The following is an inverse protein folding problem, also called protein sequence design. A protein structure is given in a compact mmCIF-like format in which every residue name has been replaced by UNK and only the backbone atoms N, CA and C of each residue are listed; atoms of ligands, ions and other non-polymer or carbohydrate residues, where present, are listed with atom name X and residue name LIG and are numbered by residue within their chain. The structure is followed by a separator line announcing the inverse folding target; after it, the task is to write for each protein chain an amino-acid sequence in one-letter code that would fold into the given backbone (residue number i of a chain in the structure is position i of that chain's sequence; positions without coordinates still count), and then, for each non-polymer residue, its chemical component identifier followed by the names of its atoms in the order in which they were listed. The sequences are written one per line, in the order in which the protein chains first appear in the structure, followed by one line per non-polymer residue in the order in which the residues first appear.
data_IF_844078850345
#
_entry.id   IF_844078850345
#
_cell.length_a   1.000
_cell.length_b   1.000
_cell.length_c   1.000
_cell.angle_alpha   90.00
_cell.angle_beta   90.00
_cell.angle_gamma   90.00
#
_symmetry.space_group_name_H-M   'P 1'
#
loop_
_entity.id
_entity.type
_entity.pdbx_description
1 polymer ?
#
# COMPACT_ATOMS: atom_id res chain seq x y z
N UNK A 1 3.62 5.35 -36.00
CA UNK A 1 2.48 5.72 -34.99
C UNK A 1 2.04 3.75 -34.57
N UNK A 2 1.89 3.23 -33.23
CA UNK A 2 1.93 2.09 -33.65
C UNK A 2 -0.05 1.90 -33.39
N UNK A 3 -0.50 1.54 -33.93
CA UNK A 3 -1.88 1.56 -33.72
C UNK A 3 -2.26 0.57 -33.15
N UNK A 4 -2.82 0.43 -31.55
CA UNK A 4 -3.41 -0.17 -30.73
C UNK A 4 -5.07 -0.19 -30.73
N UNK A 5 -5.30 -0.91 -31.59
CA UNK A 5 -7.26 -1.21 -31.21
C UNK A 5 -7.30 -1.41 -29.08
N UNK A 6 -8.05 -0.20 -28.79
CA UNK A 6 -8.44 -1.01 -27.23
C UNK A 6 -9.46 -0.94 -27.25
N UNK A 7 -10.11 -1.11 -25.53
CA UNK A 7 -11.77 -1.33 -25.05
C UNK A 7 -11.56 0.07 -24.51
N UNK A 8 -12.89 0.28 -24.40
CA UNK A 8 -13.20 1.64 -23.40
C UNK A 8 -12.53 2.30 -22.37
N UNK A 9 -11.55 1.15 -21.47
CA UNK A 9 -10.67 1.30 -20.43
C UNK A 9 -9.41 1.67 -20.79
N UNK A 10 -9.12 1.64 -21.97
CA UNK A 10 -8.14 1.70 -22.60
C UNK A 10 -6.75 0.88 -21.77
N UNK A 11 -7.18 -0.40 -22.21
CA UNK A 11 -6.72 -1.48 -20.91
C UNK A 11 -5.16 -2.41 -21.89
N UNK A 12 -5.39 -1.74 -22.98
CA UNK A 12 -4.13 -2.36 -23.88
C UNK A 12 -2.76 -1.68 -24.33
N UNK A 13 -3.24 -0.37 -24.34
CA UNK A 13 -2.83 1.06 -24.46
C UNK A 13 -1.80 1.05 -22.95
N UNK A 14 -2.33 1.21 -21.85
CA UNK A 14 -1.92 0.94 -20.82
C UNK A 14 -0.47 -0.09 -20.21
N UNK A 15 -0.90 -1.15 -21.15
CA UNK A 15 0.01 -2.43 -20.70
C UNK A 15 0.76 -2.26 -21.50
N UNK A 16 0.92 -1.56 -22.85
CA UNK A 16 1.85 -1.41 -23.87
C UNK A 16 2.59 0.15 -23.08
N UNK A 17 2.18 0.82 -22.40
CA UNK A 17 3.19 1.98 -21.90
C UNK A 17 3.78 1.41 -20.59
N UNK A 18 2.94 0.35 -20.35
CA UNK A 18 3.78 0.05 -19.01
C UNK A 18 5.20 -1.05 -19.33
N UNK A 19 4.49 -1.76 -20.42
CA UNK A 19 5.91 -2.59 -21.04
C UNK A 19 7.09 -1.70 -21.57
N UNK A 20 6.82 -0.62 -22.27
CA UNK A 20 7.52 -0.02 -22.91
C UNK A 20 8.64 0.57 -21.76
N UNK A 21 7.97 1.09 -20.41
CA UNK A 21 8.70 1.62 -19.87
C UNK A 21 9.52 0.61 -18.98
N UNK A 22 9.04 -0.48 -18.63
CA UNK A 22 9.53 -1.55 -18.13
C UNK A 22 10.75 -2.04 -19.17
N UNK A 23 10.41 -2.23 -20.51
CA UNK A 23 11.92 -1.90 -21.16
C UNK A 23 13.24 -0.57 -21.11
N UNK A 24 12.50 0.32 -20.93
CA UNK A 24 13.54 1.34 -21.19
C UNK A 24 13.45 1.86 -19.18
N UNK A 25 13.63 1.65 -18.31
CA UNK A 25 14.02 1.04 -16.92
C UNK A 25 15.14 0.08 -16.73
N UNK A 26 14.85 -0.80 -17.04
CA UNK A 26 16.26 -1.99 -17.76
C UNK A 26 17.17 -1.90 -18.24
N UNK A 27 16.86 -0.91 -19.63
CA UNK A 27 17.72 -0.55 -20.31
C UNK A 27 18.90 1.31 -19.69
N UNK A 28 18.38 1.98 -19.20
CA UNK A 28 18.51 2.32 -18.16
C UNK A 28 19.62 2.39 -17.16
N UNK A 29 18.85 0.80 -16.50
CA UNK A 29 19.94 -0.13 -15.48
C UNK A 29 21.11 -0.39 -15.63
N UNK A 30 20.92 -1.29 -16.96
CA UNK A 30 21.94 -1.07 -17.99
C UNK A 30 23.13 -0.56 -18.09
N UNK A 31 22.91 0.89 -18.32
CA UNK A 31 23.90 1.93 -18.71
C UNK A 31 24.60 1.91 -17.29
N UNK A 32 23.56 1.97 -16.35
CA UNK A 32 24.52 2.44 -15.12
C UNK A 32 25.70 1.05 -14.31
N UNK A 33 24.65 -0.20 -14.92
CA UNK A 33 25.56 -1.39 -14.67
C UNK A 33 26.86 -1.64 -15.03
N UNK A 34 27.15 -1.23 -16.57
CA UNK A 34 27.84 -1.04 -17.09
C UNK A 34 29.12 -0.12 -17.19
N UNK A 35 28.58 1.13 -17.30
CA UNK A 35 29.32 2.59 -17.14
C UNK A 35 29.74 2.86 -16.12
N UNK A 36 28.68 2.80 -15.10
CA UNK A 36 28.68 4.11 -13.73
C UNK A 36 29.51 3.15 -12.83
N UNK A 37 28.38 1.92 -12.24
CA UNK A 37 29.09 1.01 -11.31
C UNK A 37 29.63 -0.06 -11.77
N UNK A 38 30.32 -0.44 -13.32
CA UNK A 38 30.98 -1.65 -13.39
C UNK A 38 31.16 -2.53 -12.90
N UNK A 39 29.83 -2.89 -12.39
CA UNK A 39 29.43 -4.07 -11.80
C UNK A 39 28.83 -5.20 -12.86
N UNK A 40 28.83 -4.89 -14.12
CA UNK A 40 28.69 -5.66 -15.22
C UNK A 40 29.88 -5.86 -16.08
N UNK A 41 30.74 -7.09 -16.73
CA UNK A 41 31.66 -7.41 -17.12
C UNK A 41 31.12 -7.08 -18.82
N UNK A 42 32.04 -5.80 -19.58
CA UNK A 42 31.96 -5.47 -20.43
C UNK A 42 32.25 -6.70 -21.89
N UNK A 43 31.42 -6.73 -22.57
CA UNK A 43 31.96 -7.69 -23.74
C UNK A 43 32.85 -7.40 -24.76
N UNK A 44 33.47 -8.84 -25.09
CA UNK A 44 35.66 -8.70 -25.18
C UNK A 44 35.69 -7.51 -26.22
N UNK A 45 34.57 -7.61 -27.36
CA UNK A 45 34.23 -6.35 -28.31
C UNK A 45 33.83 -5.16 -28.02
N UNK A 46 33.45 -4.70 -26.71
CA UNK A 46 33.24 -3.10 -26.63
C UNK A 46 33.62 -2.79 -24.68
N UNK A 47 35.03 -3.38 -24.74
CA UNK A 47 35.71 -2.91 -23.67
C UNK A 47 36.13 -1.63 -23.39
N UNK A 48 36.22 -0.92 -24.17
CA UNK A 48 36.51 0.36 -24.08
C UNK A 48 35.74 1.66 -25.17
N UNK A 49 34.23 0.77 -25.53
CA UNK A 49 33.36 2.22 -26.14
C UNK A 49 32.26 2.40 -25.07
N UNK A 50 32.22 4.40 -25.54
CA UNK A 50 31.00 4.69 -24.67
C UNK A 50 29.63 4.23 -24.52
N UNK A 51 28.82 4.53 -24.33
CA UNK A 51 27.54 4.04 -24.52
C UNK A 51 27.27 4.57 -25.97
N UNK A 52 27.65 5.96 -26.19
CA UNK A 52 27.21 6.58 -27.74
C UNK A 52 28.03 5.83 -28.87
N UNK A 53 29.37 5.04 -28.54
CA UNK A 53 29.38 4.11 -29.55
C UNK A 53 28.79 3.14 -29.54
N UNK A 54 27.94 2.53 -29.05
CA UNK A 54 27.14 1.28 -28.74
C UNK A 54 25.85 1.42 -29.20
N UNK A 55 25.18 2.81 -28.65
CA UNK A 55 24.20 3.38 -29.40
C UNK A 55 23.68 4.02 -30.25
N UNK A 56 23.26 4.11 -31.10
CA UNK A 56 22.96 5.62 -32.10
C UNK A 56 22.51 6.13 -31.65
N UNK A 57 21.29 6.18 -31.00
CA UNK A 57 20.76 6.97 -30.42
C UNK A 57 20.31 7.53 -29.01
N UNK A 58 21.91 7.45 -28.52
CA UNK A 58 22.13 8.01 -27.55
C UNK A 58 22.90 9.08 -28.09
N UNK A 59 23.13 10.35 -27.79
CA UNK A 59 24.39 11.58 -28.37
C UNK A 59 25.13 11.38 -26.39
N UNK A 60 26.51 12.26 -27.05
CA UNK A 60 27.40 12.41 -25.63
C UNK A 60 26.62 13.39 -24.53
N UNK A 61 25.68 14.67 -24.83
CA UNK A 61 24.86 15.29 -24.15
C UNK A 61 24.27 14.57 -23.47
N UNK A 62 23.22 13.59 -24.33
CA UNK A 62 22.22 12.86 -23.55
C UNK A 62 22.84 12.07 -22.60
N UNK A 63 24.06 11.54 -22.46
CA UNK A 63 24.82 10.51 -21.59
C UNK A 63 25.23 11.43 -20.29
N UNK A 64 25.71 12.58 -20.79
CA UNK A 64 26.49 13.96 -19.83
C UNK A 64 25.32 14.37 -18.97
N UNK A 65 23.69 14.08 -19.33
CA UNK A 65 23.08 14.55 -18.45
C UNK A 65 22.10 13.56 -17.85
N UNK A 66 22.08 11.99 -18.17
CA UNK A 66 21.99 11.23 -17.62
C UNK A 66 22.65 11.04 -16.39
N UNK A 67 23.94 10.80 -16.68
CA UNK A 67 24.84 10.93 -15.69
C UNK A 67 24.60 12.00 -14.32
N UNK A 68 24.26 13.18 -14.43
CA UNK A 68 24.17 14.22 -13.88
C UNK A 68 22.47 14.02 -12.64
N UNK A 69 21.99 13.43 -13.62
CA UNK A 69 20.57 13.10 -12.76
C UNK A 69 20.93 11.27 -11.85
N UNK A 70 21.37 10.93 -12.72
CA UNK A 70 21.81 9.65 -11.67
C UNK A 70 22.12 9.64 -10.07
N UNK A 71 23.55 11.02 -10.22
CA UNK A 71 24.04 11.73 -8.71
C UNK A 71 23.45 12.34 -8.08
N UNK A 72 22.04 12.98 -8.91
CA UNK A 72 21.22 13.98 -7.67
C UNK A 72 20.85 13.14 -6.73
N UNK A 73 20.87 14.35 -5.62
CA UNK A 73 20.65 13.74 -4.31
C UNK A 73 19.56 12.75 -4.01
N UNK A 74 18.11 13.05 -4.43
CA UNK A 74 16.92 13.23 -4.54
C UNK A 74 16.73 11.72 -5.30
N UNK A 75 18.10 11.22 -6.49
CA UNK A 75 17.83 10.18 -7.17
C UNK A 75 18.47 9.07 -6.27
N UNK A 76 19.47 9.17 -5.53
CA UNK A 76 19.92 8.33 -4.46
C UNK A 76 19.26 7.65 -3.23
N UNK A 77 18.02 9.00 -2.83
CA UNK A 77 17.36 9.03 -2.02
C UNK A 77 16.14 7.82 -2.30
N UNK A 78 15.37 7.98 -3.09
CA UNK A 78 14.70 7.23 -3.90
C UNK A 78 15.44 6.02 -4.05
N UNK A 79 16.97 5.63 -4.52
CA UNK A 79 17.40 4.54 -4.77
C UNK A 79 17.36 3.64 -3.63
N UNK A 80 17.74 4.51 -2.37
CA UNK A 80 17.98 4.04 -1.06
C UNK A 80 17.11 3.49 -0.35
N UNK A 81 16.10 4.01 -0.10
CA UNK A 81 14.51 3.67 -0.07
C UNK A 81 13.93 2.16 -1.22
N UNK A 82 14.43 2.21 -2.05
CA UNK A 82 13.91 0.99 -2.84
C UNK A 82 14.64 -0.35 -2.21
N UNK A 83 16.00 -0.26 -2.41
CA UNK A 83 16.84 -0.88 -1.43
C UNK A 83 16.21 -1.46 -0.72
N UNK A 84 16.17 -0.54 0.51
CA UNK A 84 15.49 -1.16 1.96
C UNK A 84 13.81 -1.67 1.95
N UNK A 85 13.82 -1.03 1.47
CA UNK A 85 11.95 -2.06 0.94
C UNK A 85 12.31 -3.32 -0.01
N UNK A 86 13.31 -4.03 -0.76
CA UNK A 86 13.49 -4.57 -1.30
C UNK A 86 14.21 -5.79 -0.25
N UNK A 87 15.26 -5.23 0.60
CA UNK A 87 15.81 -6.17 1.83
C UNK A 87 14.34 -6.97 2.29
N UNK A 88 13.56 -5.98 2.83
CA UNK A 88 12.59 -6.34 3.40
C UNK A 88 11.61 -7.36 2.97
N UNK A 89 11.45 -7.68 1.39
CA UNK A 89 10.98 -8.99 0.79
C UNK A 89 10.84 -10.15 1.84
N UNK A 90 10.17 -10.62 2.29
CA UNK A 90 10.14 -11.80 3.18
C UNK A 90 9.71 -12.75 2.19
N UNK A 91 10.19 -14.49 2.25
CA UNK A 91 9.67 -15.38 1.46
C UNK A 91 9.46 -15.16 -0.37
N UNK A 92 10.40 -15.11 -1.00
CA UNK A 92 10.41 -14.90 -2.28
C UNK A 92 10.00 -16.01 -2.83
N UNK A 93 9.52 -15.94 -4.03
CA UNK A 93 9.14 -17.07 -4.94
C UNK A 93 10.21 -17.74 -5.53
N UNK A 94 10.42 -19.05 -5.94
CA UNK A 94 11.36 -19.83 -6.88
C UNK A 94 11.09 -20.04 -8.35
N UNK A 95 9.66 -19.16 -8.61
CA UNK A 95 9.51 -19.33 -10.13
C UNK A 95 10.72 -18.82 -11.44
N UNK A 96 11.15 -18.08 -10.63
CA UNK A 96 12.26 -17.51 -11.94
C UNK A 96 11.54 -16.48 -12.46
N UNK A 97 12.20 -16.50 -14.14
CA UNK A 97 11.71 -15.27 -14.95
C UNK A 97 9.85 -15.89 -15.88
N UNK A 98 9.66 -17.38 -15.27
CA UNK A 98 8.43 -17.52 -16.05
C UNK A 98 7.41 -17.36 -15.42
N UNK A 99 7.41 -17.07 -13.69
CA UNK A 99 6.39 -16.36 -13.11
C UNK A 99 5.11 -17.80 -12.69
N UNK A 100 4.15 -17.22 -11.99
CA UNK A 100 3.24 -18.44 -11.46
C UNK A 100 2.25 -18.39 -13.13
N UNK A 101 2.14 -17.89 -13.85
CA UNK A 101 1.32 -18.17 -15.08
C UNK A 101 2.06 -19.48 -16.03
N UNK A 102 3.46 -19.17 -16.08
CA UNK A 102 3.88 -19.74 -17.09
C UNK A 102 4.56 -21.26 -16.22
N UNK A 103 4.41 -21.20 -15.31
CA UNK A 103 5.15 -22.41 -14.50
C UNK A 103 3.51 -23.12 -13.93
N UNK A 104 2.85 -22.61 -13.50
CA UNK A 104 1.73 -23.24 -13.99
C UNK A 104 1.18 -24.59 -15.04
N UNK A 105 1.43 -24.16 -16.21
CA UNK A 105 1.59 -24.98 -17.47
C UNK A 105 2.81 -26.09 -17.05
N UNK A 106 3.73 -25.25 -16.14
CA UNK A 106 4.99 -26.81 -16.02
C UNK A 106 4.52 -28.19 -15.31
N UNK A 107 3.99 -27.07 -13.92
CA UNK A 107 3.21 -28.00 -12.92
C UNK A 107 2.22 -28.96 -13.01
N UNK A 108 1.13 -28.95 -14.38
CA UNK A 108 -0.01 -29.66 -14.52
C UNK A 108 0.55 -30.62 -15.58
N UNK A 109 1.57 -30.12 -16.19
CA UNK A 109 2.05 -31.55 -17.50
C UNK A 109 3.04 -32.63 -16.27
N UNK A 110 3.92 -31.88 -15.35
CA UNK A 110 4.61 -32.61 -14.25
C UNK A 110 3.27 -33.71 -13.12
N UNK A 111 1.68 -33.31 -13.54
CA UNK A 111 0.96 -33.79 -12.44
C UNK A 111 1.01 -33.35 -11.06
N UNK A 112 1.56 -32.11 -11.08
CA UNK A 112 1.45 -31.34 -9.44
C UNK A 112 0.54 -30.68 -9.16
N UNK A 113 -0.07 -30.31 -10.00
CA UNK A 113 -1.49 -29.53 -10.43
C UNK A 113 -2.58 -30.10 -11.35
N UNK A 114 -3.53 -29.76 -11.04
CA UNK A 114 -4.81 -30.87 -11.66
C UNK A 114 -4.67 -29.69 -13.35
N UNK A 115 -5.26 -30.66 -14.14
CA UNK A 115 -5.60 -29.78 -15.64
C UNK A 115 -6.65 -28.25 -15.77
N UNK A 116 -8.04 -29.04 -14.63
CA UNK A 116 -8.75 -27.83 -14.32
C UNK A 116 -8.29 -26.71 -13.65
N UNK A 117 -7.01 -26.01 -13.08
CA UNK A 117 -6.47 -25.42 -12.76
C UNK A 117 -5.61 -24.18 -13.90
N UNK A 118 -5.81 -25.01 -15.33
CA UNK A 118 -5.04 -24.08 -16.58
C UNK A 118 -6.57 -23.13 -16.56
N UNK A 119 -5.51 -21.70 -17.12
CA UNK A 119 -6.69 -20.83 -17.01
C UNK A 119 -7.64 -21.33 -18.85
N UNK A 120 -8.83 -20.98 -18.32
CA UNK A 120 -9.21 -20.97 -20.17
C UNK A 120 -8.60 -19.82 -20.43
N UNK A 121 -7.93 -19.93 -21.71
CA UNK A 121 -7.29 -19.29 -22.87
C UNK A 121 -8.91 -19.05 -23.27
N UNK A 122 -9.10 -17.70 -22.80
CA UNK A 122 -10.70 -17.22 -23.41
C UNK A 122 -10.14 -16.30 -24.79
N UNK A 123 -10.03 -17.20 -25.58
CA UNK A 123 -10.85 -16.71 -26.95
C UNK A 123 -12.05 -16.31 -26.65
N UNK A 124 -12.78 -15.09 -27.60
CA UNK A 124 -13.46 -14.55 -27.22
C UNK A 124 -14.81 -15.00 -27.36
N UNK A 125 -15.62 -15.27 -25.99
CA UNK A 125 -17.00 -15.13 -25.99
C UNK A 125 -17.17 -14.98 -24.79
N UNK A 126 -18.42 -14.05 -23.89
CA UNK A 126 -19.55 -13.86 -22.32
C UNK A 126 -18.12 -13.46 -21.67
N UNK A 127 -18.39 -11.73 -21.36
CA UNK A 127 -17.58 -11.44 -20.40
C UNK A 127 -17.91 -11.54 -19.30
N UNK A 128 -19.49 -12.35 -18.64
CA UNK A 128 -19.49 -13.00 -17.66
C UNK A 128 -19.27 -14.27 -17.21
N UNK A 129 -18.68 -14.96 -17.89
CA UNK A 129 -18.45 -16.56 -16.89
C UNK A 129 -17.04 -16.56 -17.12
N UNK A 130 -16.05 -15.75 -17.88
CA UNK A 130 -14.52 -15.65 -17.39
C UNK A 130 -14.27 -15.06 -16.42
N UNK A 131 -15.24 -14.62 -15.45
CA UNK A 131 -14.88 -13.48 -14.17
C UNK A 131 -14.91 -14.70 -13.39
N UNK A 132 -15.90 -15.35 -12.83
CA UNK A 132 -16.77 -16.31 -11.99
C UNK A 132 -15.47 -17.80 -12.07
N UNK A 133 -14.97 -18.09 -13.09
CA UNK A 133 -14.33 -19.13 -13.04
C UNK A 133 -12.98 -19.23 -13.01
N UNK A 134 -12.45 -17.82 -12.92
CA UNK A 134 -11.28 -17.24 -12.56
C UNK A 134 -11.24 -17.10 -11.45
N UNK A 135 -12.20 -16.60 -10.59
CA UNK A 135 -12.30 -16.16 -9.45
C UNK A 135 -12.40 -17.38 -8.05
N UNK A 136 -13.10 -18.51 -9.09
CA UNK A 136 -13.31 -19.99 -8.12
C UNK A 136 -11.63 -20.41 -8.57
N UNK A 137 -11.31 -20.57 -9.38
CA UNK A 137 -9.68 -20.65 -9.51
C UNK A 137 -8.82 -20.35 -8.40
N UNK A 138 -8.98 -19.03 -8.51
CA UNK A 138 -7.57 -18.53 -7.41
C UNK A 138 -7.96 -19.16 -6.10
N UNK A 139 -9.85 -18.95 -5.86
CA UNK A 139 -9.92 -20.01 -4.17
C UNK A 139 -9.33 -21.46 -4.54
N UNK A 140 -9.69 -21.89 -5.40
CA UNK A 140 -9.52 -23.57 -5.09
C UNK A 140 -7.75 -24.00 -5.09
N UNK A 141 -7.26 -23.12 -6.08
CA UNK A 141 -5.57 -23.30 -6.33
C UNK A 141 -4.06 -22.99 -5.75
N UNK A 142 -4.49 -20.98 -5.61
CA UNK A 142 -3.89 -20.31 -5.33
C UNK A 142 -2.41 -20.80 -3.88
N UNK A 143 -3.49 -21.06 -3.17
CA UNK A 143 -2.65 -21.62 -2.14
C UNK A 143 -1.79 -22.93 -2.32
N UNK A 144 -2.14 -24.00 -3.35
CA UNK A 144 -1.56 -25.05 -3.95
C UNK A 144 -0.34 -24.04 -4.96
N UNK A 145 -0.39 -23.86 -5.76
CA UNK A 145 0.22 -23.04 -6.69
C UNK A 145 1.48 -21.73 -5.66
N UNK A 146 1.18 -21.45 -4.47
CA UNK A 146 2.49 -21.06 -4.08
C UNK A 146 3.02 -21.59 -3.02
N UNK A 147 2.36 -22.66 -3.05
CA UNK A 147 3.41 -23.81 -1.98
C UNK A 147 4.85 -24.54 -3.19
N UNK A 148 3.76 -24.85 -4.40
CA UNK A 148 4.66 -24.72 -5.57
C UNK A 148 5.78 -24.52 -6.09
N UNK A 149 5.30 -23.16 -5.58
CA UNK A 149 6.14 -22.06 -6.15
C UNK A 149 7.36 -21.66 -4.96
N UNK A 150 7.76 -22.45 -3.75
CA UNK A 150 8.34 -22.53 -3.24
C UNK A 150 9.31 -23.89 -2.79
N UNK A 151 8.78 -24.85 -3.88
CA UNK A 151 9.66 -26.05 -4.09
C UNK A 151 11.15 -26.18 -4.57
N UNK A 152 11.97 -26.67 -4.23
CA UNK A 152 12.85 -26.99 -4.57
C UNK A 152 13.45 -28.54 -4.70
N UNK A 153 14.30 -29.19 -5.53
CA UNK A 153 14.58 -30.39 -5.52
C UNK A 153 15.45 -30.74 -5.24
N UNK A 154 15.48 -31.25 -4.37
CA UNK A 154 16.61 -32.51 -3.59
C UNK A 154 17.41 -33.27 -4.31
N UNK A 155 18.85 -33.61 -3.49
CA UNK A 155 19.58 -34.34 -4.53
C UNK A 155 19.20 -35.34 -4.98
N UNK A 156 17.80 -35.96 -4.52
CA UNK A 156 17.31 -37.04 -4.74
C UNK A 156 16.44 -36.70 -5.58
N UNK A 157 16.33 -35.33 -6.20
CA UNK A 157 15.36 -35.32 -7.44
C UNK A 157 13.87 -35.30 -7.09
N UNK A 158 13.46 -35.38 -5.88
CA UNK A 158 12.39 -34.90 -4.83
C UNK A 158 11.84 -33.56 -5.13
N UNK A 159 10.88 -32.90 -5.19
CA UNK A 159 10.36 -31.65 -4.73
C UNK A 159 9.84 -31.55 -3.41
N UNK A 160 10.36 -30.60 -2.49
CA UNK A 160 10.20 -29.88 -1.39
C UNK A 160 10.22 -28.77 -1.22
N UNK A 161 9.71 -28.50 -0.06
CA UNK A 161 10.34 -27.00 0.39
C UNK A 161 11.80 -27.01 1.10
N UNK A 162 12.14 -26.19 0.90
CA UNK A 162 13.93 -26.54 1.91
C UNK A 162 13.74 -26.12 3.30
N UNK A 163 13.91 -27.15 3.96
CA UNK A 163 13.11 -27.46 5.78
C UNK A 163 14.41 -26.04 6.42
N UNK A 164 15.29 -25.14 5.76
CA UNK A 164 15.81 -24.38 6.45
C UNK A 164 14.75 -22.91 6.16
N UNK A 165 14.13 -22.88 5.34
CA UNK A 165 12.78 -21.85 4.85
C UNK A 165 11.88 -22.48 6.09
N UNK A 166 12.43 -22.16 7.69
CA UNK A 166 11.09 -22.59 8.54
C UNK A 166 9.71 -21.49 8.22
N UNK A 167 9.94 -19.99 8.00
CA UNK A 167 8.41 -19.94 7.80
C UNK A 167 7.73 -20.15 6.60
N UNK A 168 8.35 -20.11 5.68
CA UNK A 168 7.31 -20.89 4.45
C UNK A 168 6.90 -22.77 4.75
N UNK A 169 7.83 -23.26 5.49
CA UNK A 169 7.45 -24.61 6.13
C UNK A 169 6.50 -25.00 6.71
N UNK A 170 6.09 -23.56 8.33
CA UNK A 170 4.62 -23.42 8.77
C UNK A 170 4.07 -22.79 8.35
N UNK A 171 3.92 -21.95 7.17
CA UNK A 171 2.84 -21.28 5.92
C UNK A 171 2.31 -22.69 5.25
N UNK A 172 3.13 -23.12 4.73
CA UNK A 172 2.87 -24.43 3.75
C UNK A 172 1.51 -25.24 4.73
N UNK A 173 2.21 -25.99 5.80
CA UNK A 173 1.44 -27.20 6.88
C UNK A 173 0.10 -26.33 7.27
N UNK A 174 0.20 -25.16 7.67
CA UNK A 174 -1.12 -24.61 7.87
C UNK A 174 -1.96 -24.21 6.62
N UNK A 175 -1.43 -23.69 5.37
CA UNK A 175 -2.30 -23.99 4.42
C UNK A 175 -3.07 -25.26 3.83
N UNK A 176 -2.45 -26.11 3.67
CA UNK A 176 -2.85 -27.38 3.26
C UNK A 176 -3.90 -27.78 4.64
N UNK A 177 -4.00 -27.47 6.08
CA UNK A 177 -4.59 -27.93 6.94
C UNK A 177 -5.88 -27.52 6.51
N UNK A 178 -5.66 -26.08 6.31
CA UNK A 178 -7.13 -25.20 6.33
C UNK A 178 -7.78 -26.07 4.77
N UNK A 179 -6.82 -25.66 3.82
CA UNK A 179 -7.41 -26.27 2.33
C UNK A 179 -8.26 -27.70 3.13
N UNK A 180 -7.73 -28.62 3.49
CA UNK A 180 -8.44 -29.75 4.04
C UNK A 180 -9.54 -29.67 4.64
N UNK A 181 -9.53 -29.06 5.88
CA UNK A 181 -10.45 -27.96 6.63
C UNK A 181 -12.04 -27.66 5.70
N UNK A 182 -11.41 -26.52 4.65
CA UNK A 182 -12.18 -26.32 3.95
C UNK A 182 -12.75 -27.28 3.28
N UNK A 183 -12.55 -28.52 2.33
CA UNK A 183 -12.95 -29.82 1.71
C UNK A 183 -13.67 -30.19 2.73
N UNK A 184 -13.65 -30.14 3.60
CA UNK A 184 -14.34 -31.05 4.55
C UNK A 184 -15.81 -30.09 5.32
N UNK A 185 -15.35 -28.66 4.77
CA UNK A 185 -16.62 -27.80 5.12
C UNK A 185 -16.69 -27.68 6.31
N UNK A 186 -15.55 -27.87 7.15
CA UNK A 186 -15.76 -27.20 8.90
C UNK A 186 -15.00 -25.73 8.85
N UNK A 187 -14.65 -25.18 7.56
CA UNK A 187 -14.30 -24.07 7.64
C UNK A 187 -15.03 -23.34 6.25
N UNK A 188 -15.02 -21.92 6.50
CA UNK A 188 -15.59 -21.05 5.09
C UNK A 188 -14.60 -19.60 5.65
N UNK A 189 -14.03 -19.27 4.06
CA UNK A 189 -13.50 -18.56 3.80
C UNK A 189 -14.37 -16.75 3.40
N UNK A 190 -14.19 -15.89 3.98
CA UNK A 190 -14.43 -14.61 3.25
C UNK A 190 -13.84 -13.97 2.36
N UNK A 191 -15.19 -12.88 1.14
CA UNK A 191 -14.96 -12.55 0.18
C UNK A 191 -12.94 -12.20 0.09
N UNK A 192 -12.22 -12.29 -0.44
CA UNK A 192 -10.88 -11.98 -0.48
C UNK A 192 -9.94 -12.77 0.23
N UNK A 193 -10.25 -13.53 1.05
CA UNK A 193 -9.42 -14.74 2.06
C UNK A 193 -9.36 -15.88 1.48
N UNK A 194 -8.14 -16.74 1.93
CA UNK A 194 -8.70 -18.35 1.50
C UNK A 194 -7.31 -18.63 2.69
N UNK A 195 -7.08 -20.26 2.28
CA UNK A 195 -6.00 -20.99 2.94
C UNK A 195 -4.79 -20.18 3.29
N UNK A 196 -4.27 -20.08 2.16
CA UNK A 196 -3.10 -18.67 2.04
C UNK A 196 -2.68 -17.65 3.02
N UNK A 197 -3.98 -16.58 2.81
CA UNK A 197 -3.86 -15.60 3.34
C UNK A 197 -4.15 -15.63 5.09
N UNK A 198 -5.01 -16.81 5.12
CA UNK A 198 -4.90 -17.23 6.92
C UNK A 198 -3.84 -17.76 7.53
N UNK A 199 -3.12 -18.48 6.60
CA UNK A 199 -1.83 -19.06 7.20
C UNK A 199 -0.82 -18.07 7.33
N UNK A 200 -0.62 -17.29 6.40
CA UNK A 200 0.04 -16.02 6.17
C UNK A 200 -0.18 -15.30 7.48
N UNK A 201 -1.45 -14.83 8.10
CA UNK A 201 -2.11 -14.13 8.94
C UNK A 201 -2.10 -12.31 8.64
N UNK A 202 -2.25 -12.54 6.95
CA UNK A 202 -2.12 -10.90 6.73
C UNK A 202 -3.13 -10.75 5.29
N UNK A 203 -4.33 -10.60 5.07
CA UNK A 203 -4.85 -10.40 3.79
C UNK A 203 -4.24 -9.31 3.04
N UNK A 204 -4.37 -9.96 1.43
CA UNK A 204 -3.41 -9.22 0.16
C UNK A 204 -3.56 -8.09 0.31
N UNK A 205 -3.11 -7.18 -0.43
CA UNK A 205 -2.61 -5.98 -0.90
C UNK A 205 -3.61 -5.20 -1.82
N UNK A 206 -4.66 -4.26 -1.87
CA UNK A 206 -5.56 -3.98 -3.09
C UNK A 206 -4.80 -4.36 -4.20
N UNK A 207 -3.96 -3.53 -4.63
CA UNK A 207 -3.37 -3.70 -5.99
C UNK A 207 -2.65 -4.99 -6.46
N UNK A 208 -2.30 -6.10 -5.48
CA UNK A 208 -1.26 -6.82 -5.86
C UNK A 208 -1.96 -8.53 -5.09
N UNK A 209 -1.91 -8.94 -5.56
CA UNK A 209 -2.63 -10.79 -5.13
C UNK A 209 -1.29 -11.54 -4.79
N UNK A 210 -1.11 -12.43 -3.82
CA UNK A 210 -0.15 -13.49 -3.81
C UNK A 210 0.16 -14.87 -4.89
N UNK A 211 0.82 -15.27 -5.04
CA UNK A 211 0.47 -16.83 -5.63
C UNK A 211 -0.43 -16.90 -7.13
N UNK A 212 -0.52 -15.71 -7.35
CA UNK A 212 -1.29 -15.09 -8.82
C UNK A 212 -0.55 -14.82 -10.19
N UNK A 213 0.75 -14.43 -9.80
CA UNK A 213 1.40 -14.13 -11.14
C UNK A 213 1.31 -12.26 -10.75
N UNK A 214 1.67 -11.33 -12.05
CA UNK A 214 2.20 -10.31 -11.98
C UNK A 214 0.85 -9.57 -12.39
N UNK A 215 0.52 -8.17 -11.74
CA UNK A 215 -0.11 -7.49 -11.71
C UNK A 215 -1.84 -7.74 -11.72
N UNK A 216 -1.97 -8.68 -10.70
CA UNK A 216 -3.39 -9.42 -10.82
C UNK A 216 -3.96 -8.74 -9.25
N UNK A 217 -4.89 -7.95 -9.15
CA UNK A 217 -5.55 -6.95 -8.31
C UNK A 217 -6.75 -8.06 -7.75
N UNK A 218 -6.82 -7.13 -6.39
CA UNK A 218 -7.91 -8.34 -5.73
C UNK A 218 -9.38 -8.25 -6.25
N UNK A 219 -9.99 -7.25 -6.72
CA UNK A 219 -11.00 -7.45 -7.64
C UNK A 219 -10.87 -8.58 -8.92
N UNK A 220 -9.87 -8.56 -9.44
CA UNK A 220 -9.42 -9.43 -10.71
C UNK A 220 -9.45 -10.64 -10.16
N UNK A 221 -8.80 -10.72 -9.00
CA UNK A 221 -8.53 -12.76 -8.61
C UNK A 221 -9.68 -13.25 -7.74
N UNK A 222 -10.55 -12.32 -6.71
CA UNK A 222 -11.59 -12.72 -5.57
C UNK A 222 -12.83 -11.67 -6.34
N UNK A 223 -13.18 -11.34 -7.15
CA UNK A 223 -14.21 -10.84 -8.01
C UNK A 223 -14.56 -9.42 -7.12
N UNK A 224 -15.17 -8.64 -7.60
CA UNK A 224 -15.77 -7.60 -6.92
C UNK A 224 -16.36 -7.57 -5.35
N UNK A 225 -15.69 -7.12 -4.73
CA UNK A 225 -15.96 -7.04 -2.93
C UNK A 225 -17.45 -6.66 -2.86
N UNK A 226 -18.19 -6.96 -2.30
CA UNK A 226 -19.62 -6.69 -1.88
C UNK A 226 -18.99 -5.34 -0.80
N UNK A 227 -19.28 -4.24 -1.73
CA UNK A 227 -19.02 -3.32 -0.69
C UNK A 227 -20.75 -3.26 0.04
N UNK A 228 -20.41 -3.44 1.30
CA UNK A 228 -21.22 -2.70 2.38
C UNK A 228 -20.75 -1.35 1.92
N UNK A 229 -22.23 -0.38 1.59
CA UNK A 229 -21.91 0.90 1.28
C UNK A 229 -21.18 1.39 2.60
N UNK A 230 -20.84 2.33 2.41
CA UNK A 230 -20.14 3.52 3.60
C UNK A 230 -21.01 4.42 3.65
N UNK A 231 -22.81 3.66 4.02
CA UNK A 231 -23.49 4.85 4.59
C UNK A 231 -23.68 3.64 5.90
N UNK A 232 -23.49 2.52 6.32
CA UNK A 232 -23.23 2.38 7.90
C UNK A 232 -22.05 2.90 8.77
N UNK A 233 -22.10 4.03 8.91
CA UNK A 233 -21.92 4.77 10.07
C UNK A 233 -22.03 3.89 11.16
N UNK A 234 -21.43 2.30 11.28
CA UNK A 234 -21.22 1.68 12.34
C UNK A 234 -21.59 2.42 13.50
N UNK A 235 -22.85 2.02 14.16
CA UNK A 235 -23.36 2.68 14.94
C UNK A 235 -22.77 2.18 15.94
N UNK A 236 -21.71 2.52 16.58
CA UNK A 236 -20.91 2.22 17.89
C UNK A 236 -21.44 2.71 18.65
N UNK A 237 -21.97 1.41 19.78
CA UNK A 237 -23.45 1.62 20.40
C UNK A 237 -23.74 2.48 21.45
N UNK A 238 -24.78 3.26 21.46
CA UNK A 238 -24.60 4.81 21.69
C UNK A 238 -24.63 4.62 23.30
N UNK A 239 -24.55 3.70 24.24
CA UNK A 239 -23.71 3.02 25.54
C UNK A 239 -22.29 3.49 25.53
N UNK A 240 -21.31 3.18 24.72
CA UNK A 240 -19.81 3.49 24.78
C UNK A 240 -19.89 5.12 24.66
N UNK A 241 -20.70 5.90 23.75
CA UNK A 241 -20.52 7.39 23.62
C UNK A 241 -21.39 7.95 24.70
N UNK A 242 -22.41 7.51 24.85
CA UNK A 242 -22.89 7.93 26.61
C UNK A 242 -21.98 8.00 27.80
N UNK A 243 -21.48 6.81 27.87
CA UNK A 243 -20.60 6.28 28.55
C UNK A 243 -18.91 7.36 28.92
N UNK A 244 -18.49 7.53 27.75
CA UNK A 244 -17.26 8.43 27.39
C UNK A 244 -17.94 10.37 27.63
N UNK A 245 -19.13 9.97 27.18
CA UNK A 245 -20.09 11.69 27.48
C UNK A 245 -19.94 12.55 28.89
N UNK A 246 -20.75 10.88 29.73
CA UNK A 246 -20.91 10.88 31.13
C UNK A 246 -19.65 10.88 31.65
N UNK A 247 -18.31 10.42 31.49
CA UNK A 247 -17.32 10.45 32.21
C UNK A 247 -16.40 11.45 31.93
N UNK A 248 -16.47 12.16 30.78
CA UNK A 248 -16.30 13.48 30.69
C UNK A 248 -16.75 14.62 31.27
N UNK A 249 -18.04 14.41 31.17
CA UNK A 249 -18.65 15.06 32.17
C UNK A 249 -18.32 15.68 33.77
N UNK A 250 -18.41 13.97 34.41
CA UNK A 250 -18.11 13.65 35.40
C UNK A 250 -16.93 14.32 35.72
N UNK A 251 -15.61 14.33 35.12
CA UNK A 251 -14.19 14.78 35.45
C UNK A 251 -14.07 16.59 35.69
N UNK A 252 -15.09 16.79 34.18
CA UNK A 252 -15.19 18.56 34.13
C UNK A 252 -16.16 19.44 35.85
N UNK A 253 -16.87 18.15 35.61
CA UNK A 253 -17.75 18.49 37.38
C UNK A 253 -16.43 18.80 38.25
N UNK A 254 -16.52 17.84 38.66
CA UNK A 254 -15.63 17.52 40.14
C UNK A 254 -13.99 18.31 40.17
N UNK A 255 -13.35 19.15 38.83
CA UNK A 255 -12.53 19.68 38.43
C UNK A 255 -12.70 21.18 38.65
N UNK A 256 -14.40 21.68 37.84
CA UNK A 256 -15.02 22.85 38.53
C UNK A 256 -15.16 23.04 40.11
N UNK A 257 -15.20 21.99 40.49
CA UNK A 257 -15.62 22.11 42.40
C UNK A 257 -14.60 21.94 42.81
N UNK A 258 -13.48 21.45 42.64
CA UNK A 258 -12.63 21.41 43.39
C UNK A 258 -11.88 22.94 43.21
N UNK A 259 -11.85 24.18 41.96
CA UNK A 259 -11.38 25.14 41.62
C UNK A 259 -12.24 26.02 42.61
N UNK A 260 -13.31 25.96 42.44
CA UNK A 260 -14.15 26.53 43.15
C UNK A 260 -14.34 26.74 44.95
N UNK A 261 -13.68 25.15 45.17
CA UNK A 261 -13.53 25.13 46.95
C UNK A 261 -12.04 26.01 47.33
N UNK A 262 -11.23 25.86 46.09
CA UNK A 262 -9.84 26.67 46.64
C UNK A 262 -10.08 27.61 46.32
N UNK A 263 -11.15 28.63 45.47
CA UNK A 263 -10.70 30.18 45.35
C UNK A 263 -12.03 30.39 46.51
N UNK A 264 -12.78 29.48 47.19
CA UNK A 264 -13.86 30.51 48.18
C UNK A 264 -12.50 30.17 49.54
N UNK A 265 -11.54 28.85 49.62
CA UNK A 265 -10.49 29.00 50.70
C UNK A 265 -9.77 29.72 50.44
N UNK A 266 -9.27 30.91 49.36
CA UNK A 266 -8.16 31.70 49.32
C UNK A 266 -9.04 33.04 49.79
N UNK A 267 -9.98 33.46 49.16
CA UNK A 267 -11.06 34.15 49.53
C UNK A 267 -11.20 34.62 50.80
N UNK A 268 -11.65 33.33 51.59
CA UNK A 268 -12.24 33.72 53.02
C UNK A 268 -10.67 33.73 54.36
N UNK A 269 -9.64 33.21 53.36
CA UNK A 269 -8.19 32.90 53.99
C UNK A 269 -7.58 35.02 54.10
N UNK A 270 -8.45 35.26 52.99
CA UNK A 270 -7.57 37.02 52.54
C UNK A 270 -8.19 37.72 53.95
N UNK A 271 -9.85 37.12 53.22
CA UNK A 271 -10.59 37.78 54.25
C UNK A 271 -10.52 37.87 56.39
N UNK A 272 -9.97 36.87 56.29
CA UNK A 272 -9.36 36.30 57.95
C UNK A 272 -8.40 37.52 58.59
N UNK A 273 -6.67 37.30 57.25
CA UNK A 273 -6.22 38.02 57.27
C UNK A 273 -5.85 39.75 57.37
N UNK A 274 -7.06 40.07 56.68
CA UNK A 274 -7.11 41.37 56.49
C UNK A 274 -7.79 42.05 57.75
N UNK A 275 -9.10 40.98 58.67
CA UNK A 275 -9.33 41.14 59.73
C UNK A 275 -8.39 41.14 60.79
N UNK A 276 -7.84 40.13 60.95
CA UNK A 276 -5.77 40.11 61.80
C UNK A 276 -5.37 41.64 61.77
N UNK A 277 -5.21 42.32 60.78
CA UNK A 277 -4.62 43.24 60.11
C UNK A 277 -4.84 44.76 60.84
N UNK A 278 -6.60 44.85 60.46
CA UNK A 278 -6.94 45.91 60.76
C UNK A 278 -7.95 46.18 62.38
N UNK A 279 -7.92 45.22 62.21
CA UNK A 279 -8.37 45.58 63.71
C UNK A 279 -10.40 46.26 63.57
N UNK A 280 -10.66 45.66 62.86
CA UNK A 280 -12.24 46.44 62.49
C UNK A 280 -12.73 45.89 61.86
N UNK A 281 -14.06 45.13 62.30
CA UNK A 281 -15.33 44.69 61.66
C UNK A 281 -15.44 46.07 60.82
N UNK A 282 -15.87 46.39 59.47
CA UNK A 282 -16.62 46.71 57.92
C UNK A 282 -17.52 46.02 57.85
N UNK A 283 -19.17 46.32 57.33
CA UNK A 283 -20.27 45.25 56.75
C UNK A 283 -19.61 44.68 56.12
N UNK A 284 -20.19 43.12 56.07
CA UNK A 284 -19.96 41.96 55.30
C UNK A 284 -21.24 42.59 54.07
N UNK A 285 -20.46 43.04 53.09
CA UNK A 285 -21.17 42.72 51.68
C UNK A 285 -20.61 41.46 51.12
N UNK A 286 -21.46 40.41 50.91
CA UNK A 286 -21.75 39.38 50.19
C UNK A 286 -20.84 39.48 48.98
N UNK A 287 -20.15 38.87 48.16
CA UNK A 287 -19.43 38.42 47.47
C UNK A 287 -20.54 38.56 46.23
N UNK A 288 -21.00 39.84 45.43
CA UNK A 288 -21.61 40.03 44.84
C UNK A 288 -20.63 39.56 43.49
N UNK A 289 -21.10 38.12 42.89
CA UNK A 289 -21.09 37.69 41.48
C UNK A 289 -21.58 38.26 40.62
N UNK A 290 -20.85 39.59 40.50
CA UNK A 290 -19.75 40.76 39.67
C UNK A 290 -18.46 40.53 38.77
N UNK A 291 -18.77 39.45 37.87
CA UNK A 291 -17.64 39.22 37.14
C UNK A 291 -17.66 38.00 36.22
N UNK A 292 -18.92 37.44 36.07
CA UNK A 292 -18.79 36.39 34.68
C UNK A 292 -19.08 37.32 33.19
N UNK A 293 -17.55 37.96 33.53
CA UNK A 293 -16.58 37.82 31.91
C UNK A 293 -16.27 36.57 31.80
N UNK A 294 -16.91 35.84 30.75
CA UNK A 294 -16.41 34.45 30.33
C UNK A 294 -14.99 35.31 29.04
N UNK A 295 -14.31 35.17 29.76
CA UNK A 295 -12.90 35.42 28.70
C UNK A 295 -13.05 34.21 27.85
N UNK A 296 -13.37 34.49 27.09
CA UNK A 296 -13.79 33.15 25.66
C UNK A 296 -12.55 33.69 25.00
N UNK A 297 -11.19 33.28 25.56
CA UNK A 297 -10.02 33.14 25.35
C UNK A 297 -9.11 31.85 25.99
N UNK A 298 -9.35 30.97 26.45
CA UNK A 298 -8.53 29.75 26.42
C UNK A 298 -8.93 29.07 25.00
N UNK A 299 -7.48 29.33 24.51
CA UNK A 299 -7.67 28.79 22.83
C UNK A 299 -6.66 27.11 23.28
N UNK A 300 -8.03 26.21 23.40
CA UNK A 300 -7.69 24.78 23.73
C UNK A 300 -6.90 24.96 22.11
N UNK A 301 -5.37 24.84 22.19
CA UNK A 301 -4.91 24.42 21.58
C UNK A 301 -4.87 22.71 20.68
N UNK A 302 -6.30 22.28 20.64
CA UNK A 302 -6.56 21.01 19.97
C UNK A 302 -5.52 20.48 18.74
N UNK A 303 -4.35 20.40 18.94
CA UNK A 303 -3.49 20.46 17.26
C UNK A 303 -4.25 19.12 17.09
N UNK A 304 -4.96 19.13 15.87
CA UNK A 304 -6.25 17.91 15.48
C UNK A 304 -5.57 18.23 13.79
N UNK A 305 -4.04 18.19 13.55
CA UNK A 305 -3.74 18.77 12.53
C UNK A 305 -2.49 17.34 12.10
N UNK A 306 -2.39 16.92 12.98
CA UNK A 306 -1.59 15.55 12.85
C UNK A 306 -1.76 14.22 12.49
N UNK A 307 -3.04 14.20 11.88
CA UNK A 307 -3.64 13.29 11.04
C UNK A 307 -4.17 12.92 9.90
N UNK A 308 -4.54 14.35 9.34
CA UNK A 308 -4.93 13.98 8.10
C UNK A 308 -3.80 14.64 7.11
N UNK A 309 -2.60 13.43 6.51
CA UNK A 309 -2.60 13.35 4.82
C UNK A 309 -3.40 13.53 3.85
N UNK A 310 -3.39 14.79 4.06
CA UNK A 310 -4.17 15.38 2.42
C UNK A 310 -3.35 16.07 1.58
N UNK A 311 -3.02 14.80 0.09
CA UNK A 311 -2.16 14.97 -0.67
C UNK A 311 -3.08 16.12 -1.79
N UNK A 312 -2.68 17.29 -1.36
CA UNK A 312 -2.88 18.11 -2.47
C UNK A 312 -2.29 18.11 -3.73
N UNK A 313 -2.31 17.73 -4.53
CA UNK A 313 -2.08 17.69 -5.95
C UNK A 313 -2.17 19.03 -6.70
N UNK A 314 -1.08 20.02 -6.06
CA UNK A 314 -0.83 21.27 -6.79
C UNK A 314 -0.66 20.62 -8.83
N UNK A 315 -2.33 20.65 -8.92
CA UNK A 315 -2.66 20.81 -10.41
C UNK A 315 -1.63 22.20 -11.13
N UNK A 316 -0.35 22.55 -11.79
CA UNK A 316 -0.01 23.40 -12.62
C UNK A 316 -1.18 24.12 -13.66
N UNK A 317 -1.63 25.39 -13.66
CA UNK A 317 -2.75 26.31 -14.20
C UNK A 317 -2.09 25.87 -15.81
N UNK A 318 -2.58 25.68 -16.50
CA UNK A 318 -2.53 25.92 -18.29
C UNK A 318 -2.10 26.84 -18.64
N UNK A 319 -0.75 27.02 -19.01
CA UNK A 319 -0.25 28.09 -19.77
C UNK A 319 -1.42 28.04 -21.26
N UNK A 320 -1.85 29.59 -21.13
CA UNK A 320 -2.63 29.85 -22.30
C UNK A 320 -1.61 29.40 -23.58
N UNK A 321 -1.74 28.66 -24.46
CA UNK A 321 -1.07 27.95 -25.79
C UNK A 321 -1.64 29.67 -26.61
N UNK A 322 -0.54 30.98 -26.93
CA UNK A 322 -0.89 31.69 -27.95
C UNK A 322 -0.46 30.85 -29.16
N UNK A 323 -1.53 30.20 -29.83
CA UNK A 323 -2.19 30.09 -31.30
C UNK A 323 -0.54 30.90 -32.24
N UNK A 324 0.21 30.42 -32.42
CA UNK A 324 0.79 31.08 -33.50
C UNK A 324 0.36 30.07 -34.84
N UNK A 325 -0.23 30.68 -35.75
CA UNK A 325 -0.48 30.09 -36.98
C UNK A 325 0.72 30.19 -37.90
N UNK A 326 0.42 28.80 -38.29
CA UNK A 326 1.78 28.84 -39.11
C UNK A 326 1.12 29.11 -40.92
N UNK A 327 1.74 30.40 -41.46
CA UNK A 327 1.36 30.04 -42.67
C UNK A 327 1.39 29.30 -43.79
N UNK A 328 0.41 28.75 -44.24
CA UNK A 328 0.68 27.52 -45.97
C UNK A 328 1.90 28.52 -46.67
N UNK A 329 3.35 27.77 -47.01
CA UNK A 329 3.57 27.74 -48.05
C UNK A 329 3.84 26.47 -49.00
N UNK A 330 2.57 26.83 -49.95
CA UNK A 330 2.76 26.08 -51.43
C UNK A 330 4.43 26.04 -51.96
N UNK A 331 4.65 24.91 -51.82
CA UNK A 331 5.32 24.61 -53.85
C UNK A 331 6.33 23.21 -53.09
#
# INVERSE_FOLDING_TARGET
MFHITDDSNHSREKYFHSCVAKRFSCFKSKLVRRWITMKEKKPKNQTNKMPWDVYNHITEDDWKTFVKHYFLPESLLRSEKARKSASCNKNPHRTGKKGYNRKRLDWIKDGRLPPDAALPISSSSSVNSSVTSNVNRVRKYRSKEWILAHQVQNKEGKWEIDPNDTEVVEIATKALEYIAEEEKGNLSFEQGEDALTKAIGKKDHRGRVKGTGGMVGIKKAFGPCIRHSRSDNGEASSENYESIRASVKKEFEGELEKRVEKRVAEALQKQLSTLLKTGQLNSISTPILDDLHLNDSARVDLDVSATRTTRHILVPQPRELKVRRSHSFLT
#
